data_IF_883932106285
#
_entry.id   IF_883932106285
#
_cell.length_a   1.000
_cell.length_b   1.000
_cell.length_c   1.000
_cell.angle_alpha   90.00
_cell.angle_beta   90.00
_cell.angle_gamma   90.00
#
_symmetry.space_group_name_H-M   'P 1'
#
loop_
_entity.id
_entity.type
_entity.pdbx_description
1 polymer ?
#
# COMPACT_ATOMS: atom_id res chain seq x y z
N UNK A 1 17.02 -33.18 -40.72
CA UNK A 1 16.94 -31.79 -41.50
C UNK A 1 17.79 -30.54 -40.05
N UNK A 2 18.38 -30.84 -39.71
CA UNK A 2 19.39 -29.97 -39.02
C UNK A 2 19.31 -28.55 -39.04
N UNK A 3 18.81 -27.99 -38.29
CA UNK A 3 18.50 -26.39 -38.40
C UNK A 3 19.72 -25.79 -37.95
N UNK A 4 20.66 -25.14 -38.77
CA UNK A 4 22.04 -24.52 -38.25
C UNK A 4 21.34 -23.02 -37.73
N UNK A 5 20.95 -23.63 -36.39
CA UNK A 5 20.63 -22.42 -35.62
C UNK A 5 22.14 -21.67 -34.93
N UNK A 6 23.51 -22.74 -35.01
CA UNK A 6 24.32 -22.24 -34.35
C UNK A 6 25.18 -21.14 -34.89
N UNK A 7 25.12 -21.13 -35.89
CA UNK A 7 25.59 -19.49 -37.37
C UNK A 7 24.80 -18.50 -36.90
N UNK A 8 23.82 -18.63 -36.26
CA UNK A 8 23.07 -17.75 -35.89
C UNK A 8 23.31 -17.06 -34.40
N UNK A 9 23.53 -17.45 -33.47
CA UNK A 9 24.30 -17.32 -31.92
C UNK A 9 25.73 -16.64 -32.40
N UNK A 10 26.46 -17.44 -33.52
CA UNK A 10 28.05 -16.95 -33.39
C UNK A 10 28.19 -15.39 -34.20
N UNK A 11 26.93 -15.22 -35.17
CA UNK A 11 26.90 -13.88 -35.52
C UNK A 11 26.35 -12.76 -34.92
N UNK A 12 26.01 -13.34 -33.12
CA UNK A 12 24.88 -12.30 -32.87
C UNK A 12 26.19 -12.08 -32.23
N UNK A 13 27.03 -12.76 -31.45
CA UNK A 13 28.33 -12.44 -30.66
C UNK A 13 29.09 -11.90 -31.54
N UNK A 14 29.29 -11.64 -32.32
CA UNK A 14 30.15 -11.06 -33.15
C UNK A 14 29.35 -9.56 -33.34
N UNK A 15 28.42 -8.79 -32.93
CA UNK A 15 27.66 -7.65 -33.50
C UNK A 15 27.92 -6.79 -31.90
N UNK A 16 27.96 -7.54 -30.78
CA UNK A 16 28.08 -7.07 -29.59
C UNK A 16 29.33 -6.42 -29.32
N UNK A 17 29.85 -5.80 -30.08
CA UNK A 17 31.23 -4.74 -29.42
C UNK A 17 31.37 -4.47 -27.78
N UNK A 18 31.92 -5.92 -26.95
CA UNK A 18 31.73 -6.64 -25.61
C UNK A 18 32.46 -5.72 -24.51
N UNK A 19 33.42 -4.50 -25.37
CA UNK A 19 34.33 -4.20 -24.39
C UNK A 19 34.14 -2.75 -23.81
N UNK A 20 33.59 -1.86 -24.04
CA UNK A 20 33.29 -0.57 -23.83
C UNK A 20 32.07 -0.40 -23.18
N UNK A 21 31.58 -0.45 -22.05
CA UNK A 21 30.46 0.11 -21.28
C UNK A 21 30.84 1.01 -20.97
N UNK A 22 29.90 2.36 -21.59
CA UNK A 22 29.94 3.22 -21.30
C UNK A 22 28.65 3.77 -20.03
N UNK A 23 29.08 4.88 -18.78
CA UNK A 23 27.78 4.89 -18.18
C UNK A 23 27.24 6.42 -18.93
N UNK A 24 26.27 6.42 -18.21
CA UNK A 24 24.71 7.29 -18.52
C UNK A 24 24.81 8.76 -17.66
N UNK A 25 25.29 9.82 -17.94
CA UNK A 25 25.48 10.52 -17.58
C UNK A 25 24.78 11.15 -16.57
N UNK A 26 23.77 10.54 -16.73
CA UNK A 26 22.24 11.26 -16.06
C UNK A 26 21.57 10.53 -14.91
N UNK A 27 21.66 8.76 -15.15
CA UNK A 27 21.67 7.83 -14.16
C UNK A 27 22.57 7.14 -14.02
N UNK A 28 24.12 7.31 -14.11
CA UNK A 28 24.80 6.28 -14.09
C UNK A 28 25.23 4.62 -14.20
N UNK A 29 24.00 4.22 -15.04
CA UNK A 29 24.05 2.92 -14.94
C UNK A 29 24.85 2.83 -16.27
N UNK A 30 24.98 1.75 -16.70
CA UNK A 30 26.25 1.25 -17.94
C UNK A 30 26.00 0.63 -18.70
N UNK A 31 25.66 0.76 -20.16
CA UNK A 31 25.18 0.66 -21.35
C UNK A 31 26.36 0.15 -22.27
N UNK A 32 26.08 -0.76 -23.27
CA UNK A 32 26.49 -0.97 -24.61
C UNK A 32 26.29 0.36 -25.45
N UNK A 33 27.09 1.07 -25.77
CA UNK A 33 27.02 2.28 -26.99
C UNK A 33 25.62 2.24 -27.49
N UNK A 34 24.92 1.18 -28.15
CA UNK A 34 23.86 1.48 -29.13
C UNK A 34 22.63 1.20 -28.07
N UNK A 35 22.95 0.38 -27.28
CA UNK A 35 21.98 0.85 -26.24
C UNK A 35 21.75 2.38 -24.94
N UNK A 36 22.78 2.68 -25.19
CA UNK A 36 23.08 4.51 -24.35
C UNK A 36 22.35 5.15 -25.06
N UNK A 37 22.63 5.19 -26.43
CA UNK A 37 21.82 6.37 -27.49
C UNK A 37 20.96 6.32 -27.31
N UNK A 38 19.37 5.17 -27.01
CA UNK A 38 18.39 5.16 -26.68
C UNK A 38 18.22 5.47 -25.43
N UNK A 39 18.87 4.90 -24.73
CA UNK A 39 18.65 5.13 -22.72
C UNK A 39 18.91 6.40 -23.18
N UNK A 40 20.15 7.55 -23.35
CA UNK A 40 19.63 8.77 -22.95
C UNK A 40 18.71 9.44 -23.17
N UNK A 41 17.87 9.52 -24.76
CA UNK A 41 16.90 10.00 -25.13
C UNK A 41 15.45 10.13 -24.15
N UNK A 42 15.81 8.67 -23.49
CA UNK A 42 14.50 8.46 -22.23
C UNK A 42 14.98 8.81 -21.10
N UNK A 43 16.42 8.86 -20.44
CA UNK A 43 16.96 9.29 -19.16
C UNK A 43 16.50 10.69 -18.95
N UNK A 44 16.86 11.06 -19.91
CA UNK A 44 16.84 12.90 -19.65
C UNK A 44 15.48 13.37 -19.39
N UNK A 45 14.29 12.69 -20.11
CA UNK A 45 13.00 13.04 -20.18
C UNK A 45 12.73 12.59 -18.59
N UNK A 46 12.84 11.38 -18.08
CA UNK A 46 12.68 10.61 -16.74
C UNK A 46 12.88 11.75 -15.58
N UNK A 47 14.50 12.24 -15.57
CA UNK A 47 15.05 13.10 -14.93
C UNK A 47 13.99 14.28 -14.32
N UNK A 48 13.52 14.78 -16.02
CA UNK A 48 12.95 16.16 -15.94
C UNK A 48 11.65 15.81 -15.22
N UNK A 49 11.33 14.93 -15.51
CA UNK A 49 10.31 14.13 -14.82
C UNK A 49 10.48 13.67 -13.40
N UNK A 50 10.77 13.76 -12.50
CA UNK A 50 11.17 13.24 -11.20
C UNK A 50 10.55 13.37 -9.89
N UNK A 51 9.82 14.54 -10.49
CA UNK A 51 8.55 15.82 -9.42
C UNK A 51 7.62 14.75 -9.59
N UNK A 52 7.02 13.71 -10.51
CA UNK A 52 5.89 13.04 -10.16
C UNK A 52 5.83 12.27 -9.16
N UNK A 53 4.70 11.96 -8.45
CA UNK A 53 4.18 10.99 -6.98
C UNK A 53 5.02 9.12 -7.59
N UNK A 54 5.66 8.88 -6.58
CA UNK A 54 5.82 7.54 -7.31
C UNK A 54 4.54 7.03 -7.58
N UNK A 55 5.21 6.23 -8.29
CA UNK A 55 4.34 5.05 -8.73
C UNK A 55 3.53 3.77 -7.97
N UNK A 56 2.26 3.77 -7.24
CA UNK A 56 2.21 3.29 -6.34
C UNK A 56 1.41 2.45 -6.45
N UNK A 57 1.49 0.75 -7.15
CA UNK A 57 0.93 -0.42 -7.51
C UNK A 57 -0.22 -0.80 -6.43
N UNK A 58 -0.51 -0.56 -4.98
CA UNK A 58 -1.61 -0.41 -4.58
C UNK A 58 -2.46 0.37 -4.95
N UNK A 59 -2.33 1.57 -4.88
CA UNK A 59 -3.25 2.83 -5.43
C UNK A 59 -3.73 2.49 -6.64
N UNK A 60 -2.84 2.07 -7.87
CA UNK A 60 -3.61 1.53 -8.61
C UNK A 60 -4.43 0.50 -9.06
N UNK A 61 -4.02 -0.59 -8.42
CA UNK A 61 -4.97 -1.85 -8.43
C UNK A 61 -6.54 -1.61 -7.42
N UNK A 62 -6.19 -0.42 -6.35
CA UNK A 62 -7.67 -0.23 -6.07
C UNK A 62 -8.41 0.42 -6.26
N UNK A 63 -7.95 1.26 -7.67
CA UNK A 63 -8.75 1.92 -8.50
C UNK A 63 -9.38 1.29 -9.48
N UNK A 64 -8.35 0.37 -9.64
CA UNK A 64 -8.96 -0.48 -10.80
C UNK A 64 -10.10 -1.71 -10.30
N UNK A 65 -9.91 -2.04 -9.05
CA UNK A 65 -10.66 -2.93 -8.43
C UNK A 65 -12.51 -2.26 -7.83
N UNK A 66 -12.56 -1.22 -7.69
CA UNK A 66 -13.13 -0.09 -7.21
C UNK A 66 -13.23 -0.38 -5.59
N UNK A 67 -12.59 -0.75 -4.53
CA UNK A 67 -12.28 -0.93 -3.61
C UNK A 67 -11.24 0.17 -3.27
N UNK A 68 -12.03 1.10 -2.29
CA UNK A 68 -11.46 2.55 -1.66
C UNK A 68 -10.54 1.95 -1.27
N UNK A 69 -9.00 2.30 -1.03
CA UNK A 69 -7.65 2.16 -0.15
C UNK A 69 -8.13 2.61 1.29
N UNK A 70 -8.47 2.38 2.02
CA UNK A 70 -8.69 3.04 3.79
C UNK A 70 -7.42 3.21 4.05
N UNK A 71 -7.16 4.49 4.30
CA UNK A 71 -5.77 5.03 4.47
C UNK A 71 -5.68 5.16 6.31
N UNK A 72 -4.92 4.93 6.62
CA UNK A 72 -4.62 5.06 7.97
C UNK A 72 -5.30 6.28 8.35
N UNK A 73 -4.94 7.58 7.78
CA UNK A 73 -5.91 8.61 8.37
C UNK A 73 -7.34 8.63 8.92
N UNK A 74 -7.93 7.65 7.81
CA UNK A 74 -8.90 7.44 7.64
C UNK A 74 -9.89 6.55 8.68
N UNK A 75 -8.61 5.57 8.87
CA UNK A 75 -9.14 4.76 10.53
C UNK A 75 -8.39 5.78 12.01
N UNK A 76 -7.76 6.28 11.65
CA UNK A 76 -7.31 6.91 12.90
C UNK A 76 -9.13 8.16 13.19
N UNK A 77 -9.11 8.55 12.28
CA UNK A 77 -10.44 9.68 12.30
C UNK A 77 -11.45 9.10 12.85
N UNK A 78 -12.35 7.59 11.94
CA UNK A 78 -13.22 7.22 12.78
C UNK A 78 -12.58 6.52 13.92
N UNK A 79 -11.65 6.13 14.52
CA UNK A 79 -11.39 5.29 15.45
C UNK A 79 -11.46 7.04 16.87
N UNK A 80 -10.85 7.79 16.37
CA UNK A 80 -11.69 9.12 17.23
C UNK A 80 -13.02 9.34 17.56
N UNK A 81 -13.44 9.37 16.48
CA UNK A 81 -15.23 9.67 16.41
C UNK A 81 -15.87 8.88 17.16
N UNK A 82 -15.67 7.61 17.48
CA UNK A 82 -16.07 6.35 18.25
C UNK A 82 -15.77 6.33 18.97
N UNK A 83 -14.29 6.83 19.82
CA UNK A 83 -14.49 7.64 21.45
C UNK A 83 -15.01 8.71 21.67
N UNK A 84 -15.03 9.79 20.84
CA UNK A 84 -15.78 11.08 21.42
C UNK A 84 -17.28 9.96 21.43
N UNK A 85 -17.77 9.43 20.89
CA UNK A 85 -19.08 9.25 20.88
C UNK A 85 -19.71 8.32 22.14
N UNK A 86 -18.10 7.16 22.08
CA UNK A 86 -18.63 6.13 23.87
C UNK A 86 -18.27 7.34 24.91
N UNK A 87 -17.64 8.55 25.13
CA UNK A 87 -17.50 9.27 26.43
C UNK A 87 -18.70 10.41 26.57
N UNK A 88 -19.58 10.31 24.96
CA UNK A 88 -20.91 10.95 25.28
C UNK A 88 -21.98 10.23 25.84
N UNK A 89 -22.14 8.87 25.03
CA UNK A 89 -22.58 7.92 25.84
C UNK A 89 -22.56 7.63 27.46
N UNK A 90 -21.29 7.50 28.13
CA UNK A 90 -21.15 7.27 29.10
C UNK A 90 -21.61 8.43 30.18
N UNK A 91 -21.03 9.65 29.45
CA UNK A 91 -21.85 10.83 30.39
C UNK A 91 -23.11 10.80 30.47
N UNK A 92 -23.89 10.40 29.53
CA UNK A 92 -25.31 10.09 29.75
C UNK A 92 -25.72 9.09 30.28
N UNK A 93 -25.23 8.06 30.77
CA UNK A 93 -25.39 7.03 31.57
C UNK A 93 -25.03 7.41 32.95
N UNK A 94 -24.30 8.62 33.39
CA UNK A 94 -24.10 8.77 34.45
C UNK A 94 -24.68 9.72 35.15
N UNK A 95 -25.14 10.92 34.25
CA UNK A 95 -26.26 11.43 34.61
C UNK A 95 -27.62 11.02 34.93
N UNK A 96 -28.14 9.68 34.37
CA UNK A 96 -29.27 9.18 34.72
C UNK A 96 -28.65 8.68 35.94
N UNK A 97 -27.86 7.89 35.89
CA UNK A 97 -27.67 7.58 37.67
C UNK A 97 -27.90 8.06 38.69
N UNK A 98 -27.49 9.79 38.58
CA UNK A 98 -27.29 10.91 39.24
C UNK A 98 -28.69 11.39 39.32
N UNK A 99 -30.02 10.96 38.94
CA UNK A 99 -30.92 11.66 38.65
C UNK A 99 -31.77 12.30 37.95
N UNK A 100 -30.50 12.66 37.18
CA UNK A 100 -31.09 13.76 36.47
C UNK A 100 -32.17 14.00 35.54
N UNK A 101 -32.54 15.18 35.23
CA UNK A 101 -34.41 15.99 35.09
C UNK A 101 -34.23 15.53 33.90
N UNK A 102 -32.98 14.98 32.99
CA UNK A 102 -33.79 14.68 31.34
C UNK A 102 -33.55 13.83 30.64
N UNK A 103 -33.58 12.52 31.94
CA UNK A 103 -33.91 10.96 31.71
C UNK A 103 -34.55 10.33 30.21
N UNK A 104 -35.76 10.86 30.15
CA UNK A 104 -36.53 10.53 29.06
C UNK A 104 -35.90 11.14 27.54
N UNK A 105 -35.21 12.09 27.35
CA UNK A 105 -34.30 12.42 26.12
C UNK A 105 -33.25 11.69 25.84
N UNK A 106 -32.96 11.27 27.25
CA UNK A 106 -31.68 10.04 26.82
C UNK A 106 -32.18 9.20 26.40
N UNK A 107 -32.96 8.38 26.88
CA UNK A 107 -33.46 7.77 26.55
C UNK A 107 -34.08 7.14 25.29
N UNK A 108 -34.63 8.17 24.98
CA UNK A 108 -34.83 8.44 23.22
C UNK A 108 -33.80 8.31 22.25
N UNK A 109 -33.25 9.51 22.67
CA UNK A 109 -32.09 9.72 21.45
C UNK A 109 -31.05 8.47 22.00
N UNK A 110 -30.79 7.43 22.47
CA UNK A 110 -30.77 6.15 22.52
C UNK A 110 -29.32 5.97 23.23
N UNK A 111 -29.25 5.04 24.07
CA UNK A 111 -28.38 4.07 24.69
C UNK A 111 -27.77 3.37 23.55
N UNK A 112 -26.60 2.91 23.09
CA UNK A 112 -26.37 2.26 21.95
C UNK A 112 -26.53 0.91 22.81
N UNK A 113 -27.49 -0.69 22.16
CA UNK A 113 -27.23 -1.43 22.33
C UNK A 113 -25.80 -2.34 22.43
N UNK A 114 -25.08 -2.00 23.97
CA UNK A 114 -24.14 -3.10 23.79
C UNK A 114 -23.84 -4.13 22.83
N UNK A 115 -23.59 -4.23 22.10
CA UNK A 115 -22.52 -5.31 21.43
C UNK A 115 -22.19 -6.24 22.41
N UNK A 116 -23.44 -7.16 22.92
CA UNK A 116 -22.84 -8.59 23.49
C UNK A 116 -21.62 -9.14 22.45
N UNK A 117 -20.61 -9.26 22.68
CA UNK A 117 -19.04 -9.59 21.89
C UNK A 117 -19.48 -11.26 22.22
N UNK A 118 -19.38 -11.75 21.21
CA UNK A 118 -19.57 -13.65 21.69
C UNK A 118 -18.48 -13.68 22.42
N UNK A 119 -18.44 -14.79 23.32
CA UNK A 119 -17.19 -15.20 24.09
C UNK A 119 -16.37 -15.72 23.43
N UNK A 120 -16.28 -15.64 22.19
CA UNK A 120 -14.90 -16.38 21.23
C UNK A 120 -13.96 -15.60 20.51
N UNK A 121 -13.61 -14.55 20.97
CA UNK A 121 -12.94 -13.80 19.99
C UNK A 121 -11.08 -13.85 20.11
N UNK A 122 -11.10 -14.87 20.17
CA UNK A 122 -9.70 -15.66 20.01
C UNK A 122 -8.86 -15.15 18.71
N UNK A 123 -9.55 -14.12 18.03
CA UNK A 123 -8.46 -14.02 16.94
C UNK A 123 -7.73 -12.69 16.61
N UNK A 124 -6.64 -13.10 17.63
CA UNK A 124 -5.72 -12.06 18.20
C UNK A 124 -4.20 -12.90 18.42
N UNK A 125 -3.78 -14.08 17.30
CA UNK A 125 -2.39 -14.24 16.87
C UNK A 125 -2.26 -15.30 15.81
N UNK A 126 -2.89 -15.29 14.66
CA UNK A 126 -2.91 -15.95 13.62
C UNK A 126 -1.58 -15.41 12.76
N UNK A 127 -1.15 -13.76 13.11
CA UNK A 127 -0.14 -13.33 11.86
C UNK A 127 0.92 -13.36 11.79
N UNK A 128 1.58 -13.71 13.25
CA UNK A 128 2.83 -13.80 13.89
C UNK A 128 3.65 -15.65 13.79
N UNK A 129 2.59 -16.73 13.18
CA UNK A 129 2.76 -17.81 13.87
C UNK A 129 3.25 -18.35 12.54
N UNK A 130 3.52 -17.97 11.13
CA UNK A 130 3.76 -18.37 9.97
C UNK A 130 5.47 -18.37 9.60
N UNK A 131 6.30 -17.45 10.42
CA UNK A 131 7.85 -17.01 10.11
C UNK A 131 8.59 -17.52 11.57
N UNK A 132 8.27 -18.73 12.10
CA UNK A 132 9.48 -19.29 12.87
C UNK A 132 9.39 -21.20 12.84
N UNK A 133 8.98 -21.40 11.91
CA UNK A 133 9.29 -22.85 11.01
C UNK A 133 10.27 -22.94 10.23
N UNK A 134 11.52 -22.09 10.04
CA UNK A 134 12.72 -22.97 9.56
C UNK A 134 14.05 -22.51 9.65
N UNK A 135 14.36 -23.53 10.85
CA UNK A 135 15.49 -23.65 11.28
C UNK A 135 15.93 -24.80 12.11
#
# INVERSE_FOLDING_TARGET
>A
MSFPMNDYIEKRAAEDDTAILKSCQFCGRTFNPKSLERHEKVCERSKKTIRRTPFNSFLQRAKETGVVPVTIETWDKERIKLKGKRKEENENILQIARGGKNSREVLNNGLSPQKIVPPDAEFRNTFFAVYKCSM
#
